data_IF_037728614681
#
_entry.id   IF_037728614681
#
_cell.length_a   1.000
_cell.length_b   1.000
_cell.length_c   1.000
_cell.angle_alpha   90.00
_cell.angle_beta   90.00
_cell.angle_gamma   90.00
#
_symmetry.space_group_name_H-M   'P 1'
#
loop_
_entity.id
_entity.type
_entity.pdbx_description
1 polymer ?
#
# COMPACT_ATOMS: atom_id res chain seq x y z
N UNK A 1 -13.11 -10.72 26.26
CA UNK A 1 -12.09 -10.63 25.72
C UNK A 1 -11.88 -11.51 24.16
N UNK A 2 -12.62 -12.21 24.37
CA UNK A 2 -13.04 -13.00 22.52
C UNK A 2 -13.82 -12.50 21.33
N UNK A 3 -14.77 -11.94 22.01
CA UNK A 3 -16.12 -11.83 21.90
C UNK A 3 -16.13 -10.31 21.33
N UNK A 4 -15.15 -9.61 21.65
CA UNK A 4 -14.95 -8.32 21.90
C UNK A 4 -13.78 -8.08 20.53
N UNK A 5 -13.01 -8.64 20.02
CA UNK A 5 -12.42 -9.07 18.51
C UNK A 5 -12.81 -9.04 17.86
N UNK A 6 -13.87 -10.14 17.90
CA UNK A 6 -14.77 -11.10 17.17
C UNK A 6 -15.50 -9.54 16.25
N UNK A 7 -16.41 -9.09 17.30
CA UNK A 7 -17.07 -7.77 16.80
C UNK A 7 -16.11 -6.67 15.94
N UNK A 8 -15.53 -5.92 16.37
CA UNK A 8 -14.38 -5.44 15.93
C UNK A 8 -14.23 -5.49 14.43
N UNK A 9 -13.93 -7.23 14.27
CA UNK A 9 -13.28 -7.81 13.00
C UNK A 9 -14.89 -7.81 11.87
N UNK A 10 -15.89 -8.08 12.54
CA UNK A 10 -16.86 -7.96 11.86
C UNK A 10 -17.28 -6.86 11.37
N UNK A 11 -17.25 -5.83 12.75
CA UNK A 11 -16.99 -4.19 12.32
C UNK A 11 -16.30 -3.40 10.93
N UNK A 12 -14.81 -3.78 11.10
CA UNK A 12 -13.92 -3.53 10.03
C UNK A 12 -14.15 -4.67 8.75
N UNK A 13 -14.72 -5.33 8.59
CA UNK A 13 -15.08 -5.85 7.40
C UNK A 13 -16.38 -5.39 6.49
N UNK A 14 -17.24 -4.71 7.45
CA UNK A 14 -18.49 -4.35 7.01
C UNK A 14 -18.30 -2.86 7.24
N UNK A 15 -16.89 -2.31 7.12
CA UNK A 15 -17.06 -0.71 7.08
C UNK A 15 -16.78 -0.35 5.78
N UNK A 16 -17.24 1.00 5.50
CA UNK A 16 -17.20 1.55 4.39
C UNK A 16 -15.64 1.65 3.83
N UNK A 17 -15.42 1.89 2.62
CA UNK A 17 -14.14 1.55 1.63
C UNK A 17 -13.75 2.80 2.45
N UNK A 18 -12.36 2.90 3.05
CA UNK A 18 -11.65 4.04 3.25
C UNK A 18 -10.88 4.49 2.24
N UNK A 19 -10.68 5.85 1.96
CA UNK A 19 -10.05 6.44 1.07
C UNK A 19 -8.32 5.86 1.15
N UNK A 20 -7.89 5.44 0.29
CA UNK A 20 -6.48 5.21 0.48
C UNK A 20 -5.27 6.32 1.30
N UNK A 21 -5.50 7.38 0.86
CA UNK A 21 -4.97 7.84 1.73
C UNK A 21 -5.05 7.89 2.68
N UNK A 22 -6.60 8.04 3.54
CA UNK A 22 -6.59 7.81 5.20
C UNK A 22 -6.15 7.10 5.26
N UNK A 23 -6.09 5.30 4.99
CA UNK A 23 -5.55 4.24 5.33
C UNK A 23 -3.25 4.92 5.48
N UNK A 24 -3.25 5.29 4.71
CA UNK A 24 -1.98 5.54 4.29
C UNK A 24 -1.47 6.47 5.72
N UNK A 25 -2.25 7.70 6.01
CA UNK A 25 -2.06 8.13 6.83
C UNK A 25 -2.33 7.83 8.69
N UNK A 26 -2.97 6.86 8.19
CA UNK A 26 -3.30 5.83 9.54
C UNK A 26 -1.66 5.30 9.62
N UNK A 27 -1.92 4.49 8.87
CA UNK A 27 0.15 3.34 8.64
C UNK A 27 1.15 4.38 8.81
N UNK A 28 1.31 5.40 8.17
CA UNK A 28 2.17 6.03 9.13
C UNK A 28 2.26 6.65 10.28
N UNK A 29 1.20 7.06 10.95
CA UNK A 29 1.06 7.33 11.99
C UNK A 29 1.30 6.42 13.44
N UNK A 30 1.32 5.36 12.86
CA UNK A 30 1.12 4.12 13.37
C UNK A 30 2.69 3.51 13.44
N UNK A 31 3.14 3.90 12.39
CA UNK A 31 4.63 3.31 12.37
C UNK A 31 5.82 4.41 12.83
N UNK A 32 5.45 5.56 12.96
CA UNK A 32 6.14 6.53 14.02
C UNK A 32 5.83 6.46 15.30
N UNK A 33 4.66 5.82 15.67
CA UNK A 33 4.76 5.77 17.45
C UNK A 33 5.10 4.25 17.69
N UNK A 34 5.16 3.47 17.04
CA UNK A 34 5.81 1.89 16.97
C UNK A 34 7.58 2.38 16.94
N UNK A 35 8.13 3.47 16.70
CA UNK A 35 9.31 3.83 16.37
C UNK A 35 10.31 3.18 15.06
N UNK A 36 9.39 2.65 14.20
CA UNK A 36 9.66 2.29 13.08
C UNK A 36 10.42 3.14 11.85
N UNK A 37 9.70 4.03 11.85
CA UNK A 37 9.75 5.11 11.33
C UNK A 37 10.29 6.24 11.95
N UNK A 38 11.20 7.56 11.53
CA UNK A 38 11.46 9.07 12.05
C UNK A 38 10.00 9.76 11.78
N UNK A 39 9.66 10.70 12.88
CA UNK A 39 8.68 11.63 13.30
C UNK A 39 8.38 12.81 11.77
N UNK A 40 9.54 12.86 11.18
CA UNK A 40 9.43 14.22 10.29
C UNK A 40 9.66 13.15 8.95
N UNK A 41 9.06 12.08 9.26
CA UNK A 41 8.53 11.14 7.40
C UNK A 41 6.96 11.56 7.27
N UNK A 42 6.91 12.20 5.92
CA UNK A 42 5.91 12.23 5.62
C UNK A 42 5.70 10.94 4.54
N UNK A 43 4.36 10.52 3.93
CA UNK A 43 4.02 9.56 3.32
C UNK A 43 4.81 9.14 1.93
N UNK A 44 5.23 10.50 0.99
CA UNK A 44 6.04 10.61 0.21
C UNK A 44 7.67 10.38 0.78
N UNK A 45 8.02 10.51 1.54
CA UNK A 45 9.42 10.25 2.29
C UNK A 45 9.53 8.69 2.14
N UNK A 46 8.46 8.04 3.19
CA UNK A 46 8.40 6.85 3.43
C UNK A 46 8.03 5.79 2.24
N UNK A 47 7.01 6.48 1.21
CA UNK A 47 7.13 5.60 0.11
C UNK A 47 8.59 5.37 -0.72
N UNK A 48 9.82 6.56 -1.03
CA UNK A 48 11.28 6.10 -1.16
C UNK A 48 11.81 5.48 -0.57
N UNK A 49 11.93 5.33 1.07
CA UNK A 49 12.24 4.51 2.03
C UNK A 49 12.37 2.59 1.48
N UNK A 50 10.73 2.86 1.33
CA UNK A 50 10.26 1.52 0.93
C UNK A 50 10.74 0.88 -0.52
N UNK A 51 10.60 1.77 -1.34
CA UNK A 51 11.20 1.73 -2.41
C UNK A 51 12.45 1.16 -2.53
N UNK A 52 13.41 1.76 -1.62
CA UNK A 52 14.70 1.88 -1.54
C UNK A 52 15.00 0.13 -0.73
N UNK A 53 13.90 0.22 0.26
CA UNK A 53 13.89 -1.26 0.59
C UNK A 53 13.76 -2.83 -0.02
N UNK A 54 12.69 -2.39 -0.57
CA UNK A 54 12.44 -3.50 -1.61
C UNK A 54 13.76 -3.70 -2.76
N UNK A 55 14.56 -3.04 -3.03
CA UNK A 55 15.23 -3.37 -3.92
C UNK A 55 16.64 -3.80 -3.13
N UNK A 56 16.94 -3.62 -1.55
CA UNK A 56 17.72 -4.46 -1.04
C UNK A 56 17.61 -5.55 -0.12
N UNK A 57 16.52 -5.50 -0.07
CA UNK A 57 15.54 -6.97 0.98
C UNK A 57 14.67 -7.49 0.53
N UNK A 58 15.68 -8.73 -0.35
CA UNK A 58 14.47 -9.58 -1.17
C UNK A 58 12.92 -10.40 -0.11
N UNK A 59 13.44 -10.79 0.79
CA UNK A 59 11.96 -10.60 2.06
C UNK A 59 10.90 -9.94 2.22
N UNK A 60 11.61 -8.62 2.67
CA UNK A 60 10.64 -7.63 2.50
C UNK A 60 10.05 -7.13 1.40
N UNK A 61 10.72 -7.60 0.14
CA UNK A 61 10.22 -7.09 -0.87
C UNK A 61 8.76 -7.98 -1.30
N UNK A 62 9.10 -9.60 -0.92
CA UNK A 62 8.42 -10.41 -1.63
C UNK A 62 7.19 -10.14 -0.41
N UNK A 63 7.01 -9.60 1.01
CA UNK A 63 6.24 -9.94 2.24
C UNK A 63 5.33 -8.86 1.33
N UNK A 64 5.65 -7.30 0.64
CA UNK A 64 5.23 -6.36 0.55
C UNK A 64 4.42 -6.64 -0.67
N UNK A 65 5.24 -7.04 -2.22
CA UNK A 65 4.24 -7.46 -2.92
C UNK A 65 3.17 -8.57 -2.80
N UNK A 66 3.30 -9.50 -1.73
CA UNK A 66 2.06 -10.24 -1.35
C UNK A 66 0.62 -9.80 -0.96
N UNK A 67 1.47 -8.70 -0.22
CA UNK A 67 0.32 -7.83 -0.03
C UNK A 67 -0.73 -7.00 -0.85
N UNK A 68 0.27 -6.38 -1.73
CA UNK A 68 -0.08 -5.31 -3.02
C UNK A 68 -1.18 -6.18 -4.04
N UNK A 69 -0.69 -7.60 -3.96
CA UNK A 69 -1.09 -8.19 -5.14
C UNK A 69 -2.62 -8.63 -4.48
N UNK A 70 -2.99 -9.31 -2.93
CA UNK A 70 -3.92 -9.14 -2.49
C UNK A 70 -4.86 -7.98 -2.61
N UNK A 71 -3.90 -7.01 -2.29
CA UNK A 71 -5.15 -5.43 -2.47
C UNK A 71 -5.74 -4.98 -3.79
N UNK A 72 -5.36 -5.94 -5.07
CA UNK A 72 -5.67 -5.68 -5.95
C UNK A 72 -7.01 -6.36 -5.83
N UNK A 73 -6.86 -7.61 -5.29
CA UNK A 73 -7.76 -8.47 -5.57
C UNK A 73 -8.70 -8.34 -4.55
N UNK A 74 -9.09 -7.68 -3.22
CA UNK A 74 -9.50 -6.62 -2.51
C UNK A 74 -10.75 -5.90 -3.57
N UNK A 75 -9.86 -4.95 -4.27
CA UNK A 75 -11.36 -4.26 -5.05
C UNK A 75 -11.90 -5.16 -5.93
N UNK A 76 -11.41 -6.34 -5.90
CA UNK A 76 -12.50 -6.74 -7.20
C UNK A 76 -13.75 -7.66 -6.71
N UNK A 77 -13.56 -8.03 -5.22
CA UNK A 77 -14.01 -9.19 -4.49
C UNK A 77 -15.69 -8.51 -3.63
N UNK A 78 -15.85 -7.17 -3.83
CA UNK A 78 -16.39 -6.12 -3.58
C UNK A 78 -16.25 -6.38 -1.83
N UNK A 79 -15.10 -6.51 -1.17
CA UNK A 79 -14.80 -6.56 0.25
C UNK A 79 -13.81 -7.02 0.59
N UNK A 80 -13.32 -6.99 2.30
CA UNK A 80 -12.03 -7.53 2.71
C UNK A 80 -13.25 -9.04 3.36
N UNK A 81 -12.20 -10.78 3.39
CA UNK A 81 -12.54 -11.58 4.02
C UNK A 81 -12.05 -11.73 5.46
N UNK A 82 -12.70 -12.63 6.53
CA UNK A 82 -11.86 -12.38 7.93
C UNK A 82 -10.34 -13.19 7.43
N UNK A 83 -10.26 -14.17 6.67
CA UNK A 83 -9.26 -14.82 6.39
C UNK A 83 -8.07 -13.83 5.70
N UNK A 84 -8.26 -12.84 4.82
CA UNK A 84 -7.16 -11.63 4.14
C UNK A 84 -7.52 -10.67 5.32
N UNK A 85 -8.18 -10.41 6.73
CA UNK A 85 -7.87 -9.56 7.77
C UNK A 85 -6.63 -9.83 8.81
N UNK A 86 -7.29 -11.63 9.11
CA UNK A 86 -6.15 -12.27 9.60
C UNK A 86 -4.71 -12.13 9.09
N UNK A 87 -4.67 -12.17 8.14
CA UNK A 87 -3.58 -12.21 7.14
C UNK A 87 -2.76 -10.62 7.22
N UNK A 88 -3.73 -9.53 7.24
CA UNK A 88 -2.92 -8.07 7.56
C UNK A 88 -2.23 -8.44 8.67
N UNK A 89 -3.25 -8.28 10.20
CA UNK A 89 -2.73 -8.18 11.44
C UNK A 89 -1.74 -9.00 11.40
N UNK A 90 -1.21 -10.17 11.38
CA UNK A 90 0.04 -11.00 10.79
C UNK A 90 0.73 -10.37 10.05
N UNK A 91 0.92 -9.48 9.14
CA UNK A 91 1.93 -9.08 8.53
C UNK A 91 1.86 -7.61 8.49
N UNK A 92 1.45 -6.81 9.42
CA UNK A 92 0.67 -5.14 9.23
C UNK A 92 2.01 -4.28 9.28
N UNK A 93 3.36 -4.60 9.74
CA UNK A 93 4.02 -3.81 8.87
C UNK A 93 4.52 -3.55 7.37
N UNK A 94 4.15 -4.99 6.56
CA UNK A 94 4.07 -5.13 5.47
C UNK A 94 2.68 -4.52 4.50
N UNK A 95 1.78 -4.22 5.60
CA UNK A 95 0.77 -3.66 4.84
C UNK A 95 0.69 -2.41 5.10
N UNK A 96 1.26 -2.00 6.07
CA UNK A 96 1.74 -0.10 6.07
C UNK A 96 2.04 0.27 5.15
N UNK A 97 3.45 -0.79 4.86
CA UNK A 97 4.26 -0.56 3.65
C UNK A 97 3.33 -0.29 2.22
N UNK A 98 2.48 -1.22 1.83
CA UNK A 98 2.08 -1.23 1.34
C UNK A 98 0.83 -0.26 0.84
N UNK A 99 0.16 0.20 2.05
CA UNK A 99 -0.75 1.17 1.92
C UNK A 99 -0.29 2.30 1.86
N UNK A 100 0.74 2.77 2.01
CA UNK A 100 1.49 3.78 1.38
C UNK A 100 1.66 4.11 -0.02
N UNK A 101 2.66 3.20 -0.52
CA UNK A 101 2.65 2.52 -2.13
C UNK A 101 1.43 2.96 -2.50
N UNK A 102 0.16 2.09 -2.18
CA UNK A 102 -1.10 2.52 -3.27
C UNK A 102 -1.48 4.00 -2.99
N UNK A 103 -1.29 4.75 -1.64
CA UNK A 103 -1.73 5.95 -1.69
C UNK A 103 -1.05 7.26 -2.72
N UNK A 104 0.63 6.77 -2.70
CA UNK A 104 1.44 8.06 -3.40
C UNK A 104 1.11 7.01 -5.23
N UNK A 105 0.47 6.21 -5.46
CA UNK A 105 0.20 5.97 -6.65
C UNK A 105 -0.94 6.19 -7.19
N UNK A 106 -1.93 6.66 -6.55
CA UNK A 106 -3.35 6.85 -6.59
C UNK A 106 -2.79 8.54 -6.37
N UNK A 107 -2.33 9.12 -5.77
CA UNK A 107 -2.24 10.59 -6.02
C UNK A 107 -1.49 10.54 -7.15
N UNK A 108 -0.47 10.14 -7.76
CA UNK A 108 0.24 10.32 -8.89
C UNK A 108 -0.37 9.98 -9.87
N UNK A 109 -1.29 8.86 -9.85
CA UNK A 109 -2.25 8.78 -11.19
C UNK A 109 -3.50 10.35 -10.90
N UNK A 110 -4.23 10.65 -10.13
CA UNK A 110 -4.68 11.32 -9.82
C UNK A 110 -3.89 12.92 -10.62
N UNK A 111 -3.18 13.44 -10.04
CA UNK A 111 -2.26 13.87 -11.09
C UNK A 111 -2.22 13.90 -12.67
N UNK A 112 -1.40 12.31 -13.00
CA UNK A 112 -1.78 12.13 -13.72
C UNK A 112 -3.06 12.36 -15.30
N UNK A 113 -3.62 12.54 -14.37
CA UNK A 113 -4.92 13.05 -15.08
C UNK A 113 -4.76 14.13 -16.00
N UNK A 114 -3.89 15.15 -15.00
CA UNK A 114 -2.84 16.03 -15.61
C UNK A 114 -1.60 16.17 -16.62
N UNK A 115 -0.72 14.77 -16.09
CA UNK A 115 0.35 14.63 -16.92
C UNK A 115 0.89 13.39 -17.48
N UNK A 116 -0.32 12.72 -17.86
CA UNK A 116 -0.90 11.26 -19.22
C UNK A 116 -0.35 11.50 -20.00
N UNK A 117 0.40 12.62 -20.69
CA UNK A 117 0.51 12.96 -21.71
C UNK A 117 2.10 12.05 -21.75
N UNK A 118 3.03 12.96 -20.87
CA UNK A 118 4.44 12.22 -20.52
C UNK A 118 4.85 11.02 -20.34
N UNK A 119 3.85 10.08 -20.14
CA UNK A 119 4.14 9.13 -19.50
C UNK A 119 3.68 8.02 -20.84
N UNK A 120 3.29 8.25 -21.60
CA UNK A 120 2.67 8.07 -22.88
C UNK A 120 3.35 8.37 -23.63
N UNK A 121 4.37 9.53 -23.71
CA UNK A 121 5.21 10.06 -24.87
C UNK A 121 6.69 9.16 -24.16
N UNK A 122 7.02 8.60 -22.98
CA UNK A 122 8.44 8.20 -22.62
C UNK A 122 7.94 6.34 -22.72
N UNK A 123 6.98 5.81 -22.89
CA UNK A 123 6.45 4.55 -23.67
C UNK A 123 6.31 4.44 -24.70
N UNK A 124 6.18 5.62 -25.56
CA UNK A 124 6.03 5.59 -26.84
C UNK A 124 8.05 5.62 -27.44
N UNK A 125 8.63 6.34 -26.48
CA UNK A 125 10.21 6.28 -26.48
C UNK A 125 11.08 4.59 -26.31
N UNK A 126 10.59 4.10 -25.30
CA UNK A 126 10.70 3.13 -24.91
C UNK A 126 10.63 1.74 -25.92
N UNK A 127 9.48 2.02 -26.82
CA UNK A 127 9.67 0.74 -28.10
C UNK A 127 10.19 0.59 -28.76
N UNK A 128 11.25 1.30 -29.17
CA UNK A 128 12.69 1.55 -29.29
C UNK A 128 13.91 0.90 -29.36
N UNK A 129 13.39 0.44 -27.96
CA UNK A 129 15.08 0.20 -27.37
C UNK A 129 14.73 -1.62 -27.67
N UNK A 130 15.32 -1.97 -28.57
CA UNK A 130 15.65 -3.67 -28.61
C UNK A 130 16.89 -3.55 -27.62
N UNK A 131 16.29 -5.02 -26.87
CA UNK A 131 17.36 -5.40 -25.88
C UNK A 131 17.67 -6.63 -26.99
N UNK A 132 19.26 -6.88 -26.80
CA UNK A 132 19.80 -7.95 -27.42
C UNK A 132 19.17 -9.19 -27.11
#
# INVERSE_FOLDING_TARGET
MREYEERRLVEAIQSPRLDNKVIAEASLAYLTKEGIVPEDYSVETLARAILYLIMLDESQAKSIADILERWMLWSQFGGMQKVQLDLLVKNKLSFCYASILVAVVQQANATESTLGSDMLESMRLWRRVRLG
#
